data_IF_988926427082
#
_entry.id   IF_988926427082
#
_cell.length_a   1.000
_cell.length_b   1.000
_cell.length_c   1.000
_cell.angle_alpha   90.00
_cell.angle_beta   90.00
_cell.angle_gamma   90.00
#
_symmetry.space_group_name_H-M   'P 1'
#
loop_
_entity.id
_entity.type
_entity.pdbx_description
1 polymer ?
#
# COMPACT_ATOMS: atom_id res chain seq x y z
N UNK A 1 -5.15 13.28 11.56
CA UNK A 1 -4.80 12.31 10.58
C UNK A 1 -5.76 12.38 9.54
N UNK A 2 -5.28 12.37 8.11
CA UNK A 2 -5.98 11.56 7.26
C UNK A 2 -5.78 10.33 6.75
N UNK A 3 -7.07 9.43 6.74
CA UNK A 3 -6.93 8.44 5.78
C UNK A 3 -7.02 8.36 4.16
N UNK A 4 -6.31 7.61 3.63
CA UNK A 4 -6.56 7.45 2.19
C UNK A 4 -6.62 6.24 1.64
N UNK A 5 -6.88 5.72 0.50
CA UNK A 5 -7.37 4.64 -0.09
C UNK A 5 -6.95 4.38 -1.83
N UNK A 6 -5.50 4.16 -1.59
CA UNK A 6 -4.96 4.16 -2.79
C UNK A 6 -4.54 2.83 -2.62
N UNK A 7 -4.92 2.28 -4.31
CA UNK A 7 -5.00 0.31 -4.65
C UNK A 7 -4.11 0.29 -5.70
N UNK A 8 -3.38 1.15 -6.17
CA UNK A 8 -2.95 1.32 -7.66
C UNK A 8 -1.66 2.40 -7.70
N UNK A 9 -0.27 1.82 -7.90
CA UNK A 9 0.64 3.35 -8.12
C UNK A 9 0.19 4.28 -8.85
N UNK A 10 -0.94 3.89 -10.16
CA UNK A 10 -1.57 4.83 -11.05
C UNK A 10 -2.03 6.03 -10.69
N UNK A 11 -2.81 5.57 -9.40
CA UNK A 11 -3.92 6.69 -8.62
C UNK A 11 -3.05 7.42 -8.32
N UNK A 12 -1.60 7.55 -8.30
CA UNK A 12 -0.20 8.60 -7.56
C UNK A 12 -0.17 9.98 -8.42
N UNK A 13 -1.23 9.80 -9.27
CA UNK A 13 -1.32 11.31 -10.03
C UNK A 13 -1.00 12.96 -9.76
N UNK A 14 0.05 13.81 -10.38
CA UNK A 14 0.40 14.78 -9.95
C UNK A 14 -0.83 16.25 -9.23
N UNK A 15 -2.13 15.67 -9.53
CA UNK A 15 -2.87 15.69 -8.58
C UNK A 15 -3.56 15.55 -7.49
N UNK A 16 -2.86 14.22 -6.99
CA UNK A 16 -3.02 13.21 -5.93
C UNK A 16 -1.94 14.05 -4.90
N UNK A 17 -0.61 13.52 -5.65
CA UNK A 17 0.64 14.50 -4.97
C UNK A 17 -0.01 15.50 -4.52
N UNK A 18 -0.10 16.97 -5.08
CA UNK A 18 -0.52 18.47 -4.81
C UNK A 18 -1.60 18.48 -3.56
N UNK A 19 -2.48 17.26 -3.79
CA UNK A 19 -3.01 17.62 -2.57
C UNK A 19 -2.87 16.74 -1.35
N UNK A 20 -2.27 15.66 -1.48
CA UNK A 20 -1.18 15.04 -0.50
C UNK A 20 -0.26 16.13 0.16
N UNK A 21 0.32 16.24 -0.55
CA UNK A 21 1.35 17.59 -0.29
C UNK A 21 0.52 19.09 0.70
N UNK A 22 -0.21 19.93 0.23
CA UNK A 22 -1.31 20.46 0.89
C UNK A 22 -1.63 20.02 2.15
N UNK A 23 -1.96 18.75 2.32
CA UNK A 23 -1.95 18.03 4.02
C UNK A 23 -1.44 18.20 4.47
N UNK A 24 -0.33 17.73 3.79
CA UNK A 24 1.15 18.01 4.82
C UNK A 24 1.93 19.03 5.17
N UNK A 25 1.51 19.81 4.30
CA UNK A 25 2.35 21.53 4.39
C UNK A 25 0.95 22.15 5.49
N UNK A 26 -0.19 21.46 5.80
CA UNK A 26 -1.14 22.24 6.70
C UNK A 26 -0.93 21.14 8.17
N UNK A 27 0.31 20.21 8.43
CA UNK A 27 0.64 19.91 9.41
C UNK A 27 -0.43 18.12 9.26
N UNK A 28 -1.41 18.04 8.83
CA UNK A 28 -1.59 16.43 8.14
C UNK A 28 -0.99 15.54 8.40
N UNK A 29 -0.71 14.37 9.37
CA UNK A 29 -0.23 13.67 8.65
C UNK A 29 -1.19 12.32 7.88
N UNK A 30 -0.63 12.02 6.65
CA UNK A 30 -1.61 11.26 5.17
C UNK A 30 -1.06 9.60 5.60
N UNK A 31 -2.53 8.90 5.67
CA UNK A 31 -1.33 7.07 5.79
C UNK A 31 -2.75 6.80 4.57
N UNK A 32 -2.16 5.70 4.35
CA UNK A 32 -2.96 4.77 3.03
C UNK A 32 -3.26 3.44 4.20
N UNK A 33 -4.75 3.11 3.47
CA UNK A 33 -5.49 1.28 3.75
C UNK A 33 -5.26 0.83 2.59
N UNK A 34 -4.67 -0.30 2.08
CA UNK A 34 -5.04 -0.56 0.83
C UNK A 34 -5.38 -1.98 1.51
N UNK A 35 -6.43 -2.72 0.12
CA UNK A 35 -7.40 -3.39 0.06
C UNK A 35 -6.75 -4.79 -1.12
N UNK A 36 -6.22 -5.81 -0.32
CA UNK A 36 -5.63 -6.96 -1.31
C UNK A 36 -6.45 -7.64 -1.76
N UNK A 37 -6.83 -7.10 -2.96
CA UNK A 37 -7.69 -7.62 -4.18
C UNK A 37 -6.53 -8.34 -5.30
N UNK A 38 -7.54 -9.32 -6.34
CA UNK A 38 -6.48 -10.18 -6.89
C UNK A 38 -5.94 -9.04 -7.67
N UNK A 39 -6.15 -7.72 -8.40
CA UNK A 39 -5.28 -7.12 -9.05
C UNK A 39 -4.48 -6.39 -7.95
N UNK A 40 -4.74 -6.22 -6.99
CA UNK A 40 -3.31 -5.84 -6.41
C UNK A 40 -2.05 -6.74 -6.09
N UNK A 41 -2.99 -8.19 -5.97
CA UNK A 41 -2.07 -9.44 -5.73
C UNK A 41 -0.84 -9.65 -6.85
N UNK A 42 -0.59 -8.98 -7.79
CA UNK A 42 0.43 -8.72 -8.59
C UNK A 42 1.27 -8.94 -8.13
N UNK A 43 2.75 -9.52 -8.84
CA UNK A 43 3.81 -9.41 -8.15
C UNK A 43 4.99 -8.31 -7.94
N UNK A 44 5.11 -7.11 -6.94
CA UNK A 44 5.33 -6.03 -7.00
C UNK A 44 4.66 -4.88 -7.05
N UNK A 45 3.33 -5.33 -7.62
CA UNK A 45 2.52 -4.48 -7.58
C UNK A 45 1.94 -3.61 -6.00
N UNK A 46 2.10 -3.99 -5.02
CA UNK A 46 1.77 -3.65 -3.57
C UNK A 46 3.19 -2.68 -3.50
N UNK A 47 4.22 -3.67 -3.85
CA UNK A 47 5.58 -2.54 -3.24
C UNK A 47 5.80 -1.82 -3.63
N UNK A 48 5.43 -1.76 -5.37
CA UNK A 48 5.57 -0.61 -6.35
C UNK A 48 4.67 0.83 -5.89
N UNK A 49 3.57 0.15 -5.17
CA UNK A 49 2.26 1.42 -4.65
C UNK A 49 3.40 2.12 -3.34
N UNK A 50 3.76 0.89 -2.02
CA UNK A 50 4.24 1.55 -1.19
C UNK A 50 5.68 2.14 -1.52
N UNK A 51 6.23 2.51 -2.32
CA UNK A 51 7.31 3.27 -2.93
C UNK A 51 6.80 4.67 -3.49
N UNK A 52 5.56 4.70 -4.35
CA UNK A 52 5.43 5.74 -4.50
C UNK A 52 4.79 6.71 -3.75
N UNK A 53 3.76 6.51 -2.57
CA UNK A 53 3.10 6.37 -1.60
C UNK A 53 4.53 7.03 -0.77
N UNK A 54 5.29 6.71 -0.48
CA UNK A 54 6.75 7.24 0.34
C UNK A 54 6.93 8.23 0.04
N UNK A 55 6.88 8.31 -1.78
CA UNK A 55 7.66 9.28 -2.36
C UNK A 55 6.74 11.13 -1.99
N UNK A 56 5.56 10.44 -1.40
CA UNK A 56 4.70 11.81 -1.74
C UNK A 56 4.38 11.85 0.08
N UNK A 57 5.07 11.28 0.51
CA UNK A 57 5.07 11.66 2.11
C UNK A 57 3.36 11.03 2.78
N UNK A 58 2.91 9.83 2.07
CA UNK A 58 1.43 9.04 2.26
C UNK A 58 2.35 7.77 3.32
N UNK A 59 1.84 7.67 4.45
CA UNK A 59 2.60 6.36 5.12
C UNK A 59 1.57 4.81 5.06
N UNK A 60 1.79 3.82 4.48
CA UNK A 60 1.48 2.93 4.35
C UNK A 60 0.87 2.34 5.83
N UNK A 61 -0.15 1.92 6.00
CA UNK A 61 -0.94 1.92 7.55
C UNK A 61 -1.33 0.28 7.72
N UNK A 62 -2.26 -0.13 6.90
CA UNK A 62 -2.72 -1.49 6.83
C UNK A 62 -3.41 -2.30 5.40
N UNK A 63 -2.86 -3.57 5.43
CA UNK A 63 -3.50 -4.30 4.31
C UNK A 63 -4.57 -4.85 4.76
N UNK A 64 -5.65 -4.42 4.15
CA UNK A 64 -6.83 -5.52 4.32
C UNK A 64 -6.73 -7.08 3.29
N UNK A 65 -7.30 -7.68 4.00
CA UNK A 65 -8.13 -9.06 3.26
C UNK A 65 -9.63 -8.79 2.60
N UNK A 66 -9.25 -9.43 1.39
CA UNK A 66 -11.32 -9.44 0.99
C UNK A 66 -11.54 -10.60 1.26
N UNK A 67 -13.02 -10.65 2.59
CA UNK A 67 -13.45 -12.17 2.92
C UNK A 67 -13.80 -13.19 1.70
N UNK A 68 -14.04 -12.68 0.60
CA UNK A 68 -14.87 -13.45 -0.12
C UNK A 68 -16.13 -13.65 -0.27
N UNK A 69 -17.00 -13.36 0.36
CA UNK A 69 -18.47 -13.03 0.42
C UNK A 69 -19.03 -13.12 -0.95
N UNK A 70 -20.04 -13.85 -1.69
CA UNK A 70 -20.90 -13.93 -2.79
C UNK A 70 -20.86 -12.40 -3.30
N UNK A 71 -20.58 -11.83 -2.91
CA UNK A 71 -20.90 -9.65 -3.87
C UNK A 71 -19.30 -9.52 -4.10
N UNK A 72 -18.42 -10.08 -3.60
CA UNK A 72 -16.78 -9.79 -3.79
C UNK A 72 -15.66 -10.69 -4.07
N UNK A 73 -16.52 -12.17 -4.24
CA UNK A 73 -15.34 -13.08 -4.60
C UNK A 73 -14.37 -12.99 -5.54
N UNK A 74 -14.85 -11.98 -6.68
CA UNK A 74 -14.20 -11.87 -7.56
C UNK A 74 -12.92 -10.89 -7.54
N UNK A 75 -12.68 -10.39 -6.23
CA UNK A 75 -11.74 -9.30 -5.38
C UNK A 75 -11.01 -10.42 -4.84
N UNK A 76 -11.31 -11.71 -4.49
CA UNK A 76 -10.82 -12.50 -3.37
C UNK A 76 -9.08 -12.74 -3.68
N UNK A 77 -8.42 -12.82 -2.73
CA UNK A 77 -7.15 -13.46 -3.06
C UNK A 77 -6.73 -13.92 -1.72
N UNK A 78 -5.88 -15.63 -2.00
CA UNK A 78 -5.78 -16.14 -1.04
C UNK A 78 -4.80 -15.54 0.11
N UNK A 79 -4.41 -15.55 1.15
CA UNK A 79 -3.83 -14.73 2.31
C UNK A 79 -2.18 -15.17 1.96
N UNK A 80 -2.27 -16.88 1.34
CA UNK A 80 -0.71 -17.35 1.32
C UNK A 80 -0.31 -16.23 0.37
N UNK A 81 -1.04 -15.86 -0.77
CA UNK A 81 -0.12 -15.11 -1.90
C UNK A 81 0.00 -13.05 -0.90
N UNK A 82 -0.58 -12.77 -0.19
CA UNK A 82 -0.04 -11.93 0.57
C UNK A 82 1.11 -12.10 1.62
N UNK A 83 1.27 -12.90 1.83
CA UNK A 83 2.43 -13.46 2.97
C UNK A 83 3.24 -13.50 1.74
N UNK A 84 2.99 -14.03 0.97
CA UNK A 84 4.14 -14.04 -0.31
C UNK A 84 4.68 -12.87 -0.46
N UNK A 85 3.84 -12.05 -1.25
CA UNK A 85 4.18 -10.57 -1.37
C UNK A 85 5.34 -9.82 -0.19
N UNK A 86 5.00 -9.69 0.92
CA UNK A 86 5.33 -9.52 2.13
C UNK A 86 6.93 -9.86 2.25
N UNK A 87 7.25 -11.23 2.06
CA UNK A 87 8.20 -11.82 1.90
C UNK A 87 9.34 -11.51 0.87
N UNK A 88 8.48 -11.20 -0.84
CA UNK A 88 9.51 -10.78 -1.72
C UNK A 88 9.96 -9.62 -1.68
N UNK A 89 9.10 -8.28 -1.07
CA UNK A 89 9.30 -7.25 -0.87
C UNK A 89 10.18 -6.90 0.27
N UNK A 90 10.68 -7.77 1.52
CA UNK A 90 11.50 -7.90 2.36
C UNK A 90 13.00 -8.42 1.72
N UNK A 91 13.10 -9.01 0.72
CA UNK A 91 14.32 -9.60 0.11
C UNK A 91 15.47 -8.37 -0.10
N UNK A 92 14.91 -6.83 0.10
CA UNK A 92 15.86 -5.84 -0.61
C UNK A 92 15.86 -4.79 0.78
N UNK A 93 17.12 -5.08 1.06
CA UNK A 93 17.41 -4.71 3.06
C UNK A 93 17.69 -5.55 3.96
N UNK A 94 18.60 -6.16 4.07
CA UNK A 94 18.89 -6.47 5.34
C UNK A 94 18.80 -5.71 6.74
N UNK A 95 18.40 -5.34 7.62
CA UNK A 95 18.29 -4.82 8.77
C UNK A 95 20.39 -4.89 9.37
N UNK A 96 20.81 -4.47 9.64
CA UNK A 96 22.50 -4.32 10.04
C UNK A 96 22.01 -4.70 11.52
N UNK A 97 22.94 -5.87 11.50
CA UNK A 97 22.88 -6.35 13.12
C UNK A 97 23.52 -5.39 14.27
N UNK A 98 23.86 -4.50 13.79
CA UNK A 98 23.85 -3.46 15.13
C UNK A 98 22.69 -3.26 15.52
N UNK A 99 21.21 -3.45 14.76
CA UNK A 99 19.74 -2.56 15.27
C UNK A 99 18.79 -4.32 16.03
N UNK A 100 19.54 -4.97 15.97
CA UNK A 100 19.26 -6.61 16.06
C UNK A 100 18.94 -6.33 17.61
#
# INVERSE_FOLDING_TARGET
MIQTHFESPMEVTPEARTAVERLISAGWTVTNQLVFTTAASRRGHTAKLRRALNEIGVLPYYTFVVKGYMENQFNYTPLARLVQEEIEEKVHGKVPESFH
#
